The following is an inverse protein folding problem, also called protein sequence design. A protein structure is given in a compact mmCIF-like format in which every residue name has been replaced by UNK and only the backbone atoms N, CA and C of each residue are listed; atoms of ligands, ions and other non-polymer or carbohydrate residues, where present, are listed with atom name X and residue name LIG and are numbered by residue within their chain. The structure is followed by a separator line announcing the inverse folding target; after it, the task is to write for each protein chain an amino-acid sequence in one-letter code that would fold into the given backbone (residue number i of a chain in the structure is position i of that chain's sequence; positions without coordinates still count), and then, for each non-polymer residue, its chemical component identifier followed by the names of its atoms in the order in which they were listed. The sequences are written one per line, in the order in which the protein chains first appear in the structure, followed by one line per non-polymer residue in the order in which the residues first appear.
data_IF_946810541970
#
_entry.id   IF_946810541970
#
_cell.length_a   1.000
_cell.length_b   1.000
_cell.length_c   1.000
_cell.angle_alpha   90.00
_cell.angle_beta   90.00
_cell.angle_gamma   90.00
#
_symmetry.space_group_name_H-M   'P 1'
#
loop_
_entity.id
_entity.type
_entity.pdbx_description
1 polymer ?
#
# COMPACT_ATOMS: atom_id res chain seq x y z
N UNK A 1 7.94 13.20 -6.98
CA UNK A 1 6.66 12.11 -7.20
C UNK A 1 5.40 12.94 -7.37
N UNK A 2 4.95 12.50 -8.54
CA UNK A 2 3.93 13.72 -8.91
C UNK A 2 2.42 13.15 -8.63
N UNK A 3 1.32 14.20 -8.32
CA UNK A 3 0.27 14.19 -8.25
C UNK A 3 -0.57 12.75 -9.02
N UNK A 4 -1.34 11.87 -8.64
CA UNK A 4 -2.51 11.08 -8.98
C UNK A 4 -3.57 11.36 -10.27
N UNK A 5 -3.57 10.92 -11.36
CA UNK A 5 -4.64 10.98 -11.45
C UNK A 5 -5.99 11.43 -11.05
N UNK A 6 -6.95 12.22 -11.00
CA UNK A 6 -8.42 12.01 -11.46
C UNK A 6 -9.08 10.97 -10.93
N UNK A 7 -8.93 10.41 -12.89
CA UNK A 7 -9.65 8.95 -13.07
C UNK A 7 -8.69 8.24 -13.28
N UNK A 8 -9.27 6.89 -13.08
CA UNK A 8 -8.48 5.53 -12.58
C UNK A 8 -8.32 5.22 -13.71
N UNK A 9 -6.52 4.37 -13.69
CA UNK A 9 -6.28 3.74 -15.11
C UNK A 9 -7.08 2.75 -15.32
N UNK A 10 -7.23 2.50 -16.71
CA UNK A 10 -8.10 1.42 -17.15
C UNK A 10 -7.30 0.38 -17.09
N UNK A 11 -7.67 -1.25 -16.57
CA UNK A 11 -7.13 -2.53 -16.28
C UNK A 11 -6.21 -2.75 -17.74
N UNK A 12 -6.30 -2.10 -18.80
CA UNK A 12 -5.36 -2.09 -19.72
C UNK A 12 -4.50 -1.45 -20.10
N UNK A 13 -4.61 -0.26 -19.41
CA UNK A 13 -3.16 0.40 -18.89
C UNK A 13 -2.44 -0.06 -18.39
N UNK A 14 -2.96 -0.47 -16.84
CA UNK A 14 -2.05 -1.15 -16.17
C UNK A 14 -1.45 -2.56 -16.52
N UNK A 15 -1.92 -3.31 -17.01
CA UNK A 15 -1.08 -4.29 -17.73
C UNK A 15 -0.29 -4.23 -18.36
N UNK A 16 -0.30 -3.28 -19.69
CA UNK A 16 0.41 -2.54 -20.58
C UNK A 16 1.78 -2.16 -19.97
N UNK A 17 1.66 -1.09 -18.95
CA UNK A 17 2.60 -0.57 -18.03
C UNK A 17 3.71 -1.93 -17.54
N UNK A 18 2.57 -2.74 -16.73
CA UNK A 18 3.58 -4.11 -16.39
C UNK A 18 4.54 -4.61 -17.29
N UNK A 19 3.57 -5.20 -18.24
CA UNK A 19 4.35 -5.70 -19.48
C UNK A 19 5.56 -4.75 -19.82
N UNK A 20 5.61 -3.64 -20.38
CA UNK A 20 6.42 -2.46 -20.93
C UNK A 20 7.87 -2.36 -19.71
N UNK A 21 7.40 -2.57 -18.62
CA UNK A 21 8.33 -2.33 -17.22
C UNK A 21 9.10 -3.72 -17.33
N UNK A 22 8.25 -4.94 -17.21
CA UNK A 22 9.13 -5.90 -17.07
C UNK A 22 10.29 -6.21 -18.29
N UNK A 23 9.59 -5.95 -19.36
CA UNK A 23 10.35 -6.25 -20.63
C UNK A 23 11.96 -4.96 -20.66
N UNK A 24 11.57 -3.65 -19.87
CA UNK A 24 12.57 -2.60 -19.74
C UNK A 24 13.27 -2.89 -18.22
N UNK A 25 13.39 -4.48 -17.67
CA UNK A 25 13.98 -4.72 -16.60
C UNK A 25 15.08 -5.22 -17.25
N UNK A 26 14.92 -5.80 -18.22
CA UNK A 26 16.24 -7.07 -18.59
C UNK A 26 16.39 -8.24 -17.82
N UNK A 27 14.99 -8.80 -17.44
CA UNK A 27 14.75 -9.88 -16.29
C UNK A 27 15.40 -9.70 -15.03
N UNK A 28 15.56 -8.20 -14.55
CA UNK A 28 15.48 -8.29 -13.31
C UNK A 28 14.16 -7.88 -12.36
N UNK A 29 12.82 -7.83 -13.06
CA UNK A 29 11.37 -8.92 -12.87
C UNK A 29 10.81 -10.13 -13.82
N UNK A 30 9.87 -10.59 -13.23
CA UNK A 30 9.08 -10.73 -14.02
C UNK A 30 7.63 -11.21 -13.10
N UNK A 31 7.03 -11.02 -14.47
CA UNK A 31 5.42 -10.98 -14.40
C UNK A 31 4.75 -12.20 -13.50
N UNK A 32 4.02 -11.92 -12.93
CA UNK A 32 3.73 -13.84 -12.44
C UNK A 32 2.66 -14.33 -12.88
N UNK A 33 1.69 -15.40 -13.49
CA UNK A 33 0.73 -15.87 -14.00
C UNK A 33 -0.38 -15.12 -13.23
N UNK A 34 -1.39 -14.90 -14.58
CA UNK A 34 -2.70 -14.37 -14.11
C UNK A 34 -3.41 -15.48 -13.51
N UNK A 35 -4.17 -15.03 -12.31
CA UNK A 35 -5.43 -15.25 -11.28
C UNK A 35 -6.36 -15.90 -12.15
N UNK A 36 -7.34 -17.38 -12.14
CA UNK A 36 -8.49 -17.96 -12.45
C UNK A 36 -9.51 -16.88 -11.77
N UNK A 37 -10.66 -16.93 -12.43
CA UNK A 37 -12.02 -16.43 -11.82
C UNK A 37 -12.34 -17.50 -10.78
N UNK A 38 -12.32 -18.79 -10.77
CA UNK A 38 -12.44 -19.68 -9.40
C UNK A 38 -11.69 -19.35 -8.07
N UNK A 39 -10.91 -18.91 -8.57
CA UNK A 39 -9.34 -18.68 -7.72
C UNK A 39 -10.14 -17.27 -7.17
N UNK A 40 -10.19 -16.23 -7.72
CA UNK A 40 -11.22 -15.13 -7.49
C UNK A 40 -12.24 -14.95 -6.26
N UNK A 41 -13.04 -15.94 -6.75
CA UNK A 41 -14.30 -16.24 -6.35
C UNK A 41 -14.27 -17.15 -4.79
N UNK A 42 -12.74 -17.83 -4.72
CA UNK A 42 -12.42 -17.95 -2.96
C UNK A 42 -12.06 -17.11 -2.60
N UNK A 43 -11.89 -15.93 -2.61
CA UNK A 43 -11.73 -14.53 -1.67
C UNK A 43 -12.66 -14.33 -0.44
N UNK A 44 -12.04 -14.01 0.82
CA UNK A 44 -13.26 -13.57 1.73
C UNK A 44 -14.14 -12.33 0.97
N UNK A 45 -14.34 -11.54 -0.14
CA UNK A 45 -14.76 -10.75 -0.61
C UNK A 45 -14.75 -10.59 -1.98
N UNK A 46 -15.62 -10.20 -2.78
CA UNK A 46 -15.94 -10.07 -4.02
C UNK A 46 -14.90 -9.24 -4.76
N UNK A 47 -14.48 -9.48 -5.90
CA UNK A 47 -13.69 -8.71 -6.24
C UNK A 47 -14.00 -7.79 -8.00
N UNK A 48 -14.48 -6.87 -7.57
CA UNK A 48 -14.31 -6.32 -8.98
C UNK A 48 -13.96 -5.91 -10.17
N UNK A 49 -14.86 -6.26 -11.33
CA UNK A 49 -14.52 -6.92 -12.61
C UNK A 49 -13.27 -5.93 -13.13
N UNK A 50 -12.92 -4.45 -12.90
CA UNK A 50 -11.82 -3.71 -13.33
C UNK A 50 -10.26 -4.66 -12.23
N UNK A 51 -10.49 -4.67 -11.23
CA UNK A 51 -9.36 -5.87 -10.31
C UNK A 51 -9.14 -7.04 -11.52
N UNK A 52 -10.38 -7.86 -11.62
CA UNK A 52 -10.17 -8.68 -12.45
C UNK A 52 -9.86 -9.21 -13.60
N UNK A 53 -10.25 -8.18 -14.44
CA UNK A 53 -9.14 -7.62 -16.09
C UNK A 53 -8.22 -7.60 -15.39
N UNK A 54 -7.57 -6.92 -14.40
CA UNK A 54 -5.97 -6.73 -14.60
C UNK A 54 -5.74 -7.94 -13.77
N UNK A 55 -6.05 -9.12 -12.89
CA UNK A 55 -5.64 -10.08 -11.89
C UNK A 55 -5.62 -11.74 -13.40
N UNK A 56 -6.82 -11.61 -13.94
CA UNK A 56 -6.67 -12.54 -15.34
C UNK A 56 -5.17 -12.24 -16.35
N UNK A 57 -4.27 -11.06 -16.49
CA UNK A 57 -3.39 -11.06 -17.42
C UNK A 57 -2.08 -11.15 -16.59
N UNK A 58 -2.32 -10.86 -15.77
CA UNK A 58 -0.63 -11.12 -14.12
C UNK A 58 -1.41 -10.98 -12.77
N UNK A 59 -1.02 -12.24 -12.12
CA UNK A 59 -0.95 -11.94 -10.47
C UNK A 59 0.22 -11.03 -9.87
N UNK A 60 0.84 -10.17 -10.41
CA UNK A 60 1.76 -9.24 -9.95
C UNK A 60 3.11 -9.70 -10.77
N UNK A 61 3.94 -8.69 -9.92
CA UNK A 61 5.22 -9.19 -10.29
C UNK A 61 6.25 -9.59 -9.34
N UNK A 62 6.97 -10.28 -9.42
CA UNK A 62 7.92 -10.56 -8.73
C UNK A 62 9.97 -10.26 -9.02
N UNK A 63 11.15 -9.49 -7.93
CA UNK A 63 12.20 -9.45 -8.43
C UNK A 63 12.84 -10.87 -8.39
N UNK A 64 13.69 -11.27 -9.18
CA UNK A 64 14.47 -11.66 -9.96
C UNK A 64 15.87 -12.06 -8.81
N UNK A 65 15.96 -13.05 -8.61
CA UNK A 65 17.46 -12.78 -7.59
C UNK A 65 17.72 -14.57 -7.79
N UNK A 66 18.77 -14.79 -7.88
CA UNK A 66 19.61 -16.03 -8.49
C UNK A 66 18.95 -16.95 -9.18
N UNK A 67 18.73 -15.94 -10.15
CA UNK A 67 18.10 -16.79 -11.19
C UNK A 67 16.50 -17.17 -11.18
N UNK A 68 15.98 -17.03 -10.12
CA UNK A 68 14.52 -17.30 -10.01
C UNK A 68 13.55 -16.40 -9.69
N UNK A 69 11.89 -16.85 -9.64
CA UNK A 69 11.67 -15.30 -8.95
C UNK A 69 11.18 -15.51 -7.52
N UNK A 70 11.41 -14.03 -7.18
CA UNK A 70 11.50 -14.34 -5.31
C UNK A 70 10.32 -13.37 -5.25
N UNK A 71 9.92 -14.97 -4.77
CA UNK A 71 8.05 -14.99 -4.79
C UNK A 71 7.46 -14.24 -2.48
N UNK A 72 8.35 -13.96 -1.91
CA UNK A 72 8.19 -13.56 -0.58
C UNK A 72 8.04 -12.08 -1.23
N UNK A 73 8.65 -11.40 -1.79
CA UNK A 73 8.79 -10.61 -1.98
C UNK A 73 8.24 -9.61 -3.42
N UNK A 74 7.04 -10.50 -3.27
CA UNK A 74 6.42 -10.31 -4.46
C UNK A 74 5.51 -9.07 -4.49
N UNK A 75 4.99 -8.42 -5.32
CA UNK A 75 4.12 -7.37 -5.67
C UNK A 75 2.58 -7.73 -6.60
N UNK A 76 1.95 -8.05 -5.87
CA UNK A 76 0.66 -9.12 -6.60
C UNK A 76 -0.56 -9.18 -5.62
N UNK A 77 -1.62 -9.71 -6.32
CA UNK A 77 -2.29 -10.34 -5.60
C UNK A 77 -2.42 -11.69 -4.55
N UNK A 78 -1.52 -12.35 -4.95
CA UNK A 78 -1.13 -13.85 -4.01
C UNK A 78 -0.08 -13.05 -3.02
N UNK A 79 -0.02 -13.55 -1.58
CA UNK A 79 0.32 -12.93 -0.96
C UNK A 79 0.21 -14.28 0.21
N UNK A 80 0.79 -14.80 1.04
CA UNK A 80 0.89 -15.51 1.88
C UNK A 80 0.06 -15.36 3.11
N UNK A 81 0.59 -14.20 3.53
CA UNK A 81 -0.02 -13.30 4.62
C UNK A 81 -1.78 -13.26 4.43
N UNK A 82 -2.53 -13.14 3.53
CA UNK A 82 -3.44 -12.92 2.82
C UNK A 82 -4.32 -14.33 3.53
N UNK A 83 -4.12 -15.42 4.03
CA UNK A 83 -4.45 -16.44 4.93
C UNK A 83 -4.73 -16.52 6.35
N UNK A 84 -3.32 -16.01 6.63
CA UNK A 84 -3.14 -15.59 8.40
C UNK A 84 -2.96 -13.96 8.12
N UNK A 85 -3.42 -12.69 8.27
CA UNK A 85 -3.17 -11.45 7.77
C UNK A 85 -2.92 -11.05 9.31
N UNK A 86 -2.06 -9.84 9.05
CA UNK A 86 -1.93 -9.31 10.03
C UNK A 86 -2.54 -7.94 10.38
N UNK A 87 -3.11 -8.29 11.48
CA UNK A 87 -4.39 -7.65 12.34
C UNK A 87 -4.69 -6.17 12.73
N UNK A 88 -3.31 -5.42 12.29
CA UNK A 88 -3.36 -4.16 12.18
C UNK A 88 -4.08 -3.49 10.68
N UNK A 89 -3.88 -4.38 9.35
CA UNK A 89 -4.88 -4.00 8.31
C UNK A 89 -6.04 -3.88 8.67
N UNK A 90 -6.60 -4.61 9.58
CA UNK A 90 -7.88 -4.48 9.99
C UNK A 90 -8.48 -5.88 10.04
N UNK A 91 -10.02 -6.22 10.24
CA UNK A 91 -10.27 -7.78 10.24
C UNK A 91 -10.30 -8.49 8.51
N UNK A 92 -10.42 -9.52 8.71
CA UNK A 92 -10.67 -10.13 7.58
C UNK A 92 -11.92 -9.89 6.46
N UNK A 93 -11.12 -9.87 5.46
CA UNK A 93 -12.51 -9.60 4.14
C UNK A 93 -12.22 -7.56 3.81
N UNK A 94 -11.83 -7.01 4.60
CA UNK A 94 -11.76 -5.55 4.76
C UNK A 94 -10.32 -5.29 4.07
N UNK A 95 -9.73 -5.95 3.51
CA UNK A 95 -8.83 -6.01 2.83
C UNK A 95 -7.65 -7.24 2.44
N UNK A 96 -6.80 -6.38 1.29
CA UNK A 96 -5.91 -7.50 0.55
C UNK A 96 -4.54 -7.07 0.91
N UNK A 97 -3.99 -8.13 1.31
CA UNK A 97 -2.13 -7.95 1.19
C UNK A 97 -1.56 -7.80 -0.17
N UNK A 98 -0.72 -7.10 -0.71
CA UNK A 98 -0.21 -6.93 -1.99
C UNK A 98 1.12 -6.81 -1.80
N UNK A 99 2.28 -6.41 -0.94
CA UNK A 99 3.53 -6.63 -0.83
C UNK A 99 4.03 -6.95 0.74
N UNK A 100 4.49 -7.51 1.49
CA UNK A 100 5.00 -7.47 2.47
C UNK A 100 6.94 -7.35 2.74
N UNK A 101 7.80 -7.17 3.16
CA UNK A 101 8.93 -7.11 3.63
C UNK A 101 8.75 -8.59 4.72
N UNK A 102 7.96 -8.70 5.68
CA UNK A 102 7.82 -9.61 6.08
C UNK A 102 8.55 -9.44 7.61
N UNK A 103 8.54 -8.29 7.89
CA UNK A 103 9.45 -7.75 9.27
C UNK A 103 9.09 -6.39 9.48
N UNK A 104 8.26 -5.53 8.87
CA UNK A 104 7.69 -4.51 9.29
C UNK A 104 6.76 -3.88 8.27
N UNK A 105 7.05 -4.09 7.51
CA UNK A 105 6.14 -2.98 6.22
C UNK A 105 4.83 -4.05 5.64
N UNK A 106 3.59 -3.91 5.73
CA UNK A 106 2.83 -4.20 4.78
C UNK A 106 1.85 -3.32 3.83
N UNK A 107 2.05 -3.82 2.53
CA UNK A 107 1.47 -2.95 1.63
C UNK A 107 -0.17 -3.71 1.39
N UNK A 108 -1.35 -2.91 1.60
CA UNK A 108 -2.77 -3.74 1.59
C UNK A 108 -3.57 -2.59 0.66
N UNK A 109 -4.27 -3.44 -0.44
CA UNK A 109 -5.81 -2.65 -0.66
C UNK A 109 -7.13 -2.88 0.34
N UNK A 110 -8.00 -1.24 0.74
CA UNK A 110 -8.41 -1.31 1.28
C UNK A 110 -10.16 -1.93 0.79
N UNK A 111 -10.90 -2.54 0.80
CA UNK A 111 -12.07 -3.53 0.39
C UNK A 111 -12.55 -3.79 1.43
N UNK A 112 -14.00 -2.77 0.69
CA UNK A 112 -15.36 -2.72 1.28
C UNK A 112 -16.03 -4.20 1.55
N UNK A 113 -16.25 -4.75 2.59
CA UNK A 113 -16.52 -5.92 2.70
C UNK A 113 -18.12 -6.28 2.49
N UNK A 114 -18.83 -5.36 2.23
CA UNK A 114 -20.51 -5.42 2.29
C UNK A 114 -20.96 -4.93 0.63
N UNK A 115 -19.78 -4.41 0.13
CA UNK A 115 -20.27 -4.04 -1.20
C UNK A 115 -18.85 -4.79 -2.68
N UNK A 116 -17.73 -5.44 -1.78
CA UNK A 116 -16.70 -5.78 -2.53
C UNK A 116 -16.03 -4.53 -3.35
N UNK A 117 -15.73 -3.91 -2.99
CA UNK A 117 -15.56 -2.81 -3.72
C UNK A 117 -13.91 -2.57 -3.11
N UNK A 118 -12.94 -2.35 -4.23
CA UNK A 118 -11.96 -2.25 -3.88
C UNK A 118 -11.61 -0.23 -3.28
N UNK A 119 -10.85 0.17 -2.70
CA UNK A 119 -10.50 1.55 -2.48
C UNK A 119 -8.81 1.90 -2.68
N UNK A 120 -8.35 2.38 -1.87
CA UNK A 120 -6.84 2.96 -1.43
C UNK A 120 -6.17 1.57 -1.02
N UNK A 121 -5.18 1.82 -1.51
CA UNK A 121 -3.74 1.30 -1.52
C UNK A 121 -3.19 1.88 0.16
N UNK A 122 -2.99 1.29 1.03
CA UNK A 122 -1.92 1.81 1.99
C UNK A 122 -0.91 1.15 2.36
N UNK A 123 0.01 1.18 3.15
CA UNK A 123 1.16 0.84 3.79
C UNK A 123 0.62 1.41 5.52
N UNK A 124 1.76 0.37 6.42
CA UNK A 124 2.16 0.74 7.71
C UNK A 124 3.26 -0.11 7.77
N UNK A 125 4.02 0.69 8.38
CA UNK A 125 4.92 0.07 9.15
C UNK A 125 4.98 -0.47 10.41
N UNK A 126 5.88 -0.96 11.25
CA UNK A 126 6.01 -1.62 12.51
C UNK A 126 6.03 -0.84 13.45
N UNK A 127 5.24 0.81 13.52
CA UNK A 127 4.97 1.46 14.55
C UNK A 127 3.65 1.95 14.25
N UNK A 128 2.96 2.63 15.18
CA UNK A 128 1.62 3.46 14.71
C UNK A 128 1.55 4.53 13.25
N UNK A 129 2.64 3.88 12.51
CA UNK A 129 2.56 5.41 11.50
C UNK A 129 1.77 4.43 10.17
N UNK A 130 0.54 5.49 9.41
CA UNK A 130 0.90 4.39 8.43
C UNK A 130 1.14 5.77 7.08
N UNK A 131 1.08 5.13 5.74
CA UNK A 131 1.00 5.88 4.37
C UNK A 131 -0.15 5.41 3.93
N UNK A 132 -0.72 6.36 3.07
CA UNK A 132 -1.67 6.37 2.00
C UNK A 132 -0.56 6.66 0.67
N UNK A 133 -0.87 5.44 0.29
CA UNK A 133 0.33 4.84 -1.05
C UNK A 133 -0.43 5.53 -2.17
N UNK A 134 -1.58 5.07 -2.61
CA UNK A 134 -2.34 5.09 -4.10
C UNK A 134 -4.12 5.28 -3.63
N UNK A 135 -4.78 6.14 -4.45
CA UNK A 135 -5.99 6.07 -4.98
C UNK A 135 -6.84 4.86 -5.18
N UNK A 136 -6.14 4.39 -5.52
CA UNK A 136 -6.30 3.00 -6.39
C UNK A 136 -5.29 1.63 -6.71
N UNK A 137 -5.96 0.83 -6.57
CA UNK A 137 -4.58 -0.65 -6.92
C UNK A 137 -4.04 0.39 -8.26
N UNK A 138 -4.79 0.40 -9.25
CA UNK A 138 -4.51 0.89 -10.45
C UNK A 138 -3.37 1.56 -10.83
N UNK A 139 -3.51 3.09 -9.71
CA UNK A 139 -2.85 3.77 -9.70
C UNK A 139 -1.64 3.29 -8.67
N UNK A 140 -1.47 2.69 -7.95
CA UNK A 140 -0.67 2.02 -7.29
C UNK A 140 0.49 1.31 -8.08
N UNK A 141 -0.32 0.06 -8.90
CA UNK A 141 0.37 -0.82 -9.89
C UNK A 141 0.93 0.19 -11.59
N UNK A 142 0.33 1.20 -11.63
CA UNK A 142 1.31 1.66 -12.91
C UNK A 142 2.21 2.85 -11.75
N UNK A 143 2.58 3.44 -11.13
CA UNK A 143 3.54 3.78 -10.01
C UNK A 143 4.74 2.91 -9.81
N UNK A 144 4.66 1.17 -9.79
CA UNK A 144 4.95 0.49 -9.21
C UNK A 144 6.09 0.56 -10.96
N UNK A 145 5.43 0.24 -11.89
CA UNK A 145 5.86 0.13 -13.07
C UNK A 145 6.79 1.08 -13.52
N UNK A 146 6.38 2.17 -13.15
CA UNK A 146 7.37 3.38 -13.63
C UNK A 146 8.50 3.64 -12.54
N UNK A 147 8.66 2.68 -10.92
CA UNK A 147 9.58 2.79 -10.26
C UNK A 147 10.75 1.88 -11.04
N UNK A 148 10.25 0.58 -11.15
CA UNK A 148 10.77 -0.80 -12.55
C UNK A 148 11.14 -0.15 -13.22
N UNK A 149 10.72 0.68 -14.38
CA UNK A 149 11.42 1.57 -15.48
C UNK A 149 13.15 2.34 -14.88
N UNK A 150 12.33 3.46 -13.63
CA UNK A 150 13.58 3.55 -13.67
C UNK A 150 14.35 3.26 -12.58
N UNK A 151 14.09 2.18 -12.10
CA UNK A 151 15.31 1.23 -11.20
C UNK A 151 16.30 0.69 -12.70
N UNK A 152 16.10 0.37 -13.75
CA UNK A 152 16.75 0.21 -15.08
C UNK A 152 17.29 0.39 -15.18
N UNK A 153 16.52 2.53 -16.02
CA UNK A 153 17.05 3.34 -16.49
C UNK A 153 17.89 3.74 -15.51
N UNK A 154 18.43 3.73 -14.34
CA UNK A 154 19.31 3.94 -13.49
C UNK A 154 20.32 3.11 -13.22
N UNK A 155 20.41 1.63 -13.57
CA UNK A 155 21.14 0.80 -13.83
C UNK A 155 22.04 0.93 -15.16
N UNK A 156 20.72 0.87 -16.17
CA UNK A 156 21.87 1.15 -17.44
C UNK A 156 22.38 2.50 -17.69
N UNK A 157 22.00 3.41 -16.77
CA UNK A 157 23.50 4.47 -16.86
C UNK A 157 24.49 4.56 -15.93
N UNK A 158 24.61 2.96 -15.42
CA UNK A 158 25.43 2.83 -14.61
C UNK A 158 25.57 3.92 -12.92
N UNK A 159 24.43 4.23 -12.60
CA UNK A 159 23.97 4.74 -11.38
C UNK A 159 24.14 3.37 -10.02
N UNK A 160 23.83 2.50 -10.54
CA UNK A 160 23.43 1.34 -9.76
C UNK A 160 24.15 0.10 -10.07
N UNK A 161 24.94 -0.89 -9.26
CA UNK A 161 25.40 -1.94 -10.06
C UNK A 161 24.29 -2.91 -10.22
N UNK A 162 22.95 -3.09 -9.48
CA UNK A 162 21.74 -4.25 -9.99
C UNK A 162 20.30 -3.31 -9.74
N UNK A 163 19.57 -4.18 -10.21
CA UNK A 163 18.25 -3.91 -10.37
C UNK A 163 17.72 -3.83 -8.58
N UNK A 164 17.95 -4.76 -7.92
CA UNK A 164 17.58 -4.55 -6.76
C UNK A 164 17.53 -3.66 -6.06
N UNK A 165 18.98 -3.08 -5.90
CA UNK A 165 19.06 -1.87 -5.18
C UNK A 165 18.70 -0.31 -5.72
N UNK A 166 18.50 -0.41 -6.95
CA UNK A 166 17.98 0.83 -7.48
C UNK A 166 16.22 1.01 -6.99
N UNK A 167 16.04 -0.07 -7.21
CA UNK A 167 14.42 -0.51 -7.19
C UNK A 167 14.09 -0.49 -5.53
N UNK A 168 15.03 -1.27 -4.77
CA UNK A 168 14.97 -0.65 -3.26
C UNK A 168 15.21 0.46 -2.64
N UNK A 169 15.62 1.30 -3.18
CA UNK A 169 15.98 2.57 -3.12
C UNK A 169 14.52 3.12 -3.59
N UNK A 170 14.30 3.56 -5.03
CA UNK A 170 13.28 3.78 -5.25
C UNK A 170 11.65 3.45 -4.77
N UNK A 171 11.86 2.79 -4.34
CA UNK A 171 10.68 1.95 -3.76
C UNK A 171 10.45 2.09 -2.28
N UNK A 172 11.39 1.64 -1.81
CA UNK A 172 11.51 1.60 0.00
C UNK A 172 12.05 3.15 0.66
N UNK A 173 12.83 3.73 -0.52
CA UNK A 173 13.73 4.86 0.21
C UNK A 173 15.23 4.70 0.88
N UNK A 174 15.33 3.16 0.89
CA UNK A 174 16.49 2.70 1.69
C UNK A 174 17.73 2.68 0.84
N UNK A 175 19.18 3.23 1.06
CA UNK A 175 20.10 2.95 0.62
C UNK A 175 20.47 1.69 0.40
N UNK A 176 21.46 1.75 -0.57
CA UNK A 176 21.68 -0.26 -0.89
C UNK A 176 22.49 -0.64 0.30
N UNK A 177 23.03 0.06 1.14
CA UNK A 177 24.03 -0.68 2.46
C UNK A 177 23.67 -0.33 3.54
N UNK A 178 22.25 -0.22 3.87
CA UNK A 178 21.91 0.34 5.21
C UNK A 178 22.47 -0.33 6.78
N UNK A 179 23.26 0.23 7.37
CA UNK A 179 22.95 -0.33 8.96
C UNK A 179 21.83 0.26 9.76
N UNK A 180 21.85 -0.43 10.56
CA UNK A 180 20.55 -0.48 11.65
C UNK A 180 20.10 1.16 11.95
N UNK A 181 21.06 2.22 12.08
CA UNK A 181 21.20 3.37 12.61
C UNK A 181 20.75 4.30 11.06
N UNK A 182 21.55 3.96 10.15
CA UNK A 182 20.91 4.44 8.68
C UNK A 182 19.86 4.37 7.97
N UNK A 183 18.87 2.76 8.51
CA UNK A 183 17.83 2.49 8.06
C UNK A 183 16.29 3.45 9.21
N UNK A 184 16.88 3.94 10.65
CA UNK A 184 15.89 4.84 11.36
C UNK A 184 16.24 5.96 11.23
N UNK A 185 17.47 6.94 10.72
CA UNK A 185 17.99 8.19 10.51
C UNK A 185 17.02 8.14 8.49
N UNK A 186 16.62 6.59 8.07
CA UNK A 186 16.46 7.57 6.90
C UNK A 186 14.81 7.37 6.95
N UNK A 187 14.03 6.47 7.22
CA UNK A 187 12.97 6.20 7.85
C UNK A 187 12.43 7.55 8.11
N UNK A 188 13.18 8.41 9.49
CA UNK A 188 12.75 9.88 10.01
C UNK A 188 12.93 10.92 8.86
N UNK A 189 13.89 10.67 8.08
CA UNK A 189 13.85 11.90 6.49
C UNK A 189 13.07 11.47 5.51
N UNK A 190 12.69 9.49 5.25
CA UNK A 190 11.43 9.58 4.43
C UNK A 190 9.49 10.29 5.20
N UNK A 191 9.78 10.00 6.32
CA UNK A 191 8.68 10.33 7.48
C UNK A 191 8.34 12.36 7.55
N UNK A 192 9.50 12.73 7.12
CA UNK A 192 9.51 14.38 7.00
C UNK A 192 9.55 14.80 5.42
N UNK A 193 9.56 13.82 4.35
CA UNK A 193 9.59 14.33 2.71
C UNK A 193 8.20 14.51 2.45
N UNK A 194 7.20 13.18 2.79
CA UNK A 194 5.85 13.14 2.65
C UNK A 194 4.89 14.30 2.75
N UNK A 195 4.55 14.45 2.12
CA UNK A 195 2.61 15.52 2.70
C UNK A 195 1.98 14.90 4.11
N UNK A 196 1.75 16.06 4.97
CA UNK A 196 1.28 14.98 6.14
C UNK A 196 -0.51 14.61 6.04
N UNK A 197 -0.76 13.85 6.57
CA UNK A 197 -2.40 13.91 6.29
C UNK A 197 -2.75 14.82 7.81
N UNK A 198 -4.00 15.56 7.86
CA UNK A 198 -4.51 16.58 9.38
C UNK A 198 -4.96 15.19 10.22
N UNK A 199 -4.21 14.91 10.88
CA UNK A 199 -5.05 13.72 11.83
C UNK A 199 -5.64 14.65 13.19
N UNK A 200 -6.61 13.74 13.83
CA UNK A 200 -7.46 14.75 14.82
C UNK A 200 -7.81 13.21 16.02
N UNK A 201 -8.18 13.48 17.06
CA UNK A 201 -8.74 12.26 18.40
C UNK A 201 -10.21 12.34 18.08
N UNK A 202 -10.71 11.05 18.32
CA UNK A 202 -11.78 10.83 17.94
C UNK A 202 -12.90 11.69 18.44
N UNK A 203 -12.91 12.57 19.47
CA UNK A 203 -13.74 12.84 20.71
C UNK A 203 -13.92 14.49 19.82
N UNK A 204 -12.66 14.70 19.29
CA UNK A 204 -12.51 16.36 18.21
C UNK A 204 -13.36 16.03 17.08
N UNK A 205 -13.63 15.01 16.17
CA UNK A 205 -13.96 14.66 15.01
C UNK A 205 -14.78 14.24 15.09
N UNK A 206 -15.76 13.93 16.40
CA UNK A 206 -17.41 13.71 16.54
C UNK A 206 -17.83 15.02 16.59
N UNK A 207 -17.28 16.40 17.53
CA UNK A 207 -17.70 17.08 17.50
C UNK A 207 -17.71 18.07 16.41
N UNK A 208 -16.76 17.82 15.13
CA UNK A 208 -16.82 18.53 13.94
C UNK A 208 -17.63 18.68 13.00
N UNK A 209 -18.12 19.91 12.69
CA UNK A 209 -18.94 20.73 11.19
C UNK A 209 -18.89 19.81 10.62
N UNK A 210 -17.68 18.91 9.99
CA UNK A 210 -17.60 18.23 9.11
C UNK A 210 -18.16 16.68 9.18
N UNK A 211 -19.23 16.61 8.60
CA UNK A 211 -20.41 15.09 8.46
C UNK A 211 -19.34 13.98 8.49
N UNK A 212 -18.33 13.94 7.53
CA UNK A 212 -17.57 12.63 7.55
C UNK A 212 -16.83 12.17 8.82
N UNK A 213 -16.20 13.08 8.91
CA UNK A 213 -15.77 13.09 10.46
C UNK A 213 -16.57 12.86 11.13
N UNK A 214 -17.40 13.64 11.59
CA UNK A 214 -18.28 13.28 12.77
C UNK A 214 -18.80 11.95 12.93
N UNK A 215 -19.40 11.48 11.47
CA UNK A 215 -19.96 10.26 11.42
C UNK A 215 -18.89 9.00 11.80
N UNK A 216 -17.40 8.98 10.80
CA UNK A 216 -16.62 7.80 11.20
C UNK A 216 -16.00 7.60 12.63
N UNK A 217 -15.98 8.67 13.19
CA UNK A 217 -15.52 9.40 14.72
C UNK A 217 -16.79 8.93 15.75
N UNK A 218 -18.16 8.66 15.48
CA UNK A 218 -19.21 8.05 15.91
C UNK A 218 -18.88 6.69 16.40
N UNK A 219 -18.28 5.98 15.25
CA UNK A 219 -17.89 4.80 15.28
C UNK A 219 -16.69 4.08 16.17
N UNK A 220 -16.32 4.73 16.74
CA UNK A 220 -14.60 4.83 17.38
C UNK A 220 -14.31 5.17 18.70
N UNK A 221 -13.50 4.33 19.61
CA UNK A 221 -13.39 5.05 20.90
C UNK A 221 -12.71 6.23 20.93
N UNK A 222 -12.79 6.73 22.55
CA UNK A 222 -12.28 8.16 22.63
C UNK A 222 -10.91 7.93 22.38
N UNK A 223 -9.70 7.10 22.93
CA UNK A 223 -8.77 6.90 22.29
C UNK A 223 -8.17 6.67 20.98
N UNK A 224 -9.10 6.93 19.81
CA UNK A 224 -8.88 7.00 18.86
C UNK A 224 -8.60 8.06 18.04
N UNK A 225 -7.18 7.88 16.56
CA UNK A 225 -7.24 9.05 16.03
C UNK A 225 -7.66 8.85 14.44
N UNK A 226 -8.05 10.05 13.98
CA UNK A 226 -8.24 9.43 12.70
C UNK A 226 -7.80 11.01 11.89
N UNK A 227 -7.53 10.47 10.44
CA UNK A 227 -6.49 11.51 9.55
C UNK A 227 -7.40 11.06 8.33
N UNK A 228 -7.60 12.64 7.78
CA UNK A 228 -8.42 12.89 6.59
C UNK A 228 -7.45 12.73 5.10
N UNK A 229 -8.39 11.95 4.27
CA UNK A 229 -7.11 11.77 3.11
C UNK A 229 -8.23 12.49 1.97
N UNK A 230 -9.23 13.03 2.21
CA UNK A 230 -9.92 13.64 1.16
C UNK A 230 -9.34 14.64 -0.05
N UNK A 231 -8.62 15.12 0.58
CA UNK A 231 -7.24 16.01 -0.20
C UNK A 231 -5.83 15.76 -0.09
N UNK A 232 -5.71 14.32 -0.42
CA UNK A 232 -4.86 13.54 -0.95
C UNK A 232 -5.03 13.20 -1.97
N UNK A 233 -3.61 13.60 -2.85
CA UNK A 233 -3.26 13.84 -4.05
C UNK A 233 -1.97 13.09 -4.54
N UNK A 234 -1.16 12.25 -3.32
CA UNK A 234 0.12 11.95 -3.83
C UNK A 234 0.24 10.86 -2.64
N UNK A 235 1.53 10.11 -2.25
CA UNK A 235 1.90 9.45 -0.95
C UNK A 235 2.15 10.33 0.06
N UNK A 236 1.09 9.60 1.10
CA UNK A 236 0.87 10.37 2.26
C UNK A 236 0.93 10.10 3.15
N UNK A 237 1.86 10.66 4.52
CA UNK A 237 2.34 10.08 5.19
C UNK A 237 0.61 10.53 6.83
N UNK A 238 0.38 9.55 7.09
CA UNK A 238 -0.37 9.22 8.63
C UNK A 238 0.69 8.90 9.71
N UNK A 239 0.47 9.88 10.51
CA UNK A 239 0.84 9.99 11.86
C UNK A 239 -0.61 9.49 13.10
N UNK A 240 -0.14 8.72 13.92
CA UNK A 240 -1.31 8.28 14.86
C UNK A 240 -1.12 8.92 16.05
N UNK A 241 -2.08 9.69 16.45
CA UNK A 241 -1.90 10.39 18.23
C UNK A 241 -2.00 9.08 19.16
N UNK A 242 -0.67 9.31 20.21
CA UNK A 242 -1.03 8.44 21.10
C UNK A 242 -1.99 9.24 21.92
N UNK A 243 -3.12 8.58 22.34
CA UNK A 243 -3.69 8.93 23.72
C UNK A 243 -3.23 7.65 24.43
N UNK A 244 -4.16 8.12 25.84
CA UNK A 244 -4.36 7.38 26.96
C UNK A 244 -5.61 6.44 26.50
N UNK A 245 -4.75 4.79 26.83
CA UNK A 245 -5.57 3.59 25.82
C UNK A 245 -5.70 3.27 24.60
N UNK A 246 -4.78 4.27 23.74
CA UNK A 246 -4.28 3.41 22.43
C UNK A 246 -3.66 1.53 22.25
N UNK A 247 -2.70 2.00 23.77
CA UNK A 247 -1.76 0.77 23.51
C UNK A 247 -0.73 0.84 22.86
N UNK A 248 0.45 -0.10 22.42
CA UNK A 248 1.46 0.40 22.04
C UNK A 248 1.48 -0.13 20.46
N UNK A 249 0.30 -0.40 20.16
CA UNK A 249 -0.15 -0.69 18.51
C UNK A 249 -1.41 -0.57 18.25
N UNK A 250 -1.66 -0.41 17.19
CA UNK A 250 -3.13 0.02 16.38
C UNK A 250 -3.36 -1.07 15.45
N UNK A 251 -4.71 -1.36 15.44
CA UNK A 251 -5.35 -1.52 14.48
C UNK A 251 -5.53 -0.65 13.51
N UNK A 252 -5.95 -0.53 11.90
CA UNK A 252 -6.59 0.43 10.97
C UNK A 252 -7.60 -0.01 10.29
N UNK A 253 -8.61 1.26 10.41
CA UNK A 253 -9.98 1.34 10.29
C UNK A 253 -10.06 1.98 9.28
N UNK A 254 -10.57 1.65 8.06
CA UNK A 254 -11.00 2.69 6.40
C UNK A 254 -12.59 3.18 6.43
N UNK A 255 -13.11 4.55 6.52
CA UNK A 255 -14.29 5.07 6.57
C UNK A 255 -14.32 5.75 5.19
N UNK A 256 -15.56 5.81 4.81
CA UNK A 256 -15.61 6.86 3.22
C UNK A 256 -14.75 6.91 2.17
N UNK A 257 -14.72 5.64 1.97
CA UNK A 257 -14.55 4.50 0.61
C UNK A 257 -12.85 4.80 1.06
N UNK A 258 -12.25 4.35 2.32
CA UNK A 258 -10.99 4.47 2.26
C UNK A 258 -10.12 6.30 2.25
N UNK A 259 -10.85 6.93 2.76
CA UNK A 259 -10.93 8.55 2.62
C UNK A 259 -10.85 9.12 4.05
N UNK A 260 -11.09 8.35 4.82
CA UNK A 260 -10.66 8.76 6.39
C UNK A 260 -9.86 7.36 7.00
N UNK A 261 -8.72 7.75 7.38
CA UNK A 261 -8.06 6.75 7.98
C UNK A 261 -8.24 6.56 9.85
N UNK A 262 -8.71 5.36 10.44
CA UNK A 262 -8.61 5.52 11.80
C UNK A 262 -7.34 4.81 12.37
N UNK A 263 -6.97 4.97 13.49
CA UNK A 263 -6.10 3.97 14.20
C UNK A 263 -6.63 3.91 15.25
N UNK A 264 -6.95 2.69 15.27
CA UNK A 264 -8.14 2.52 16.95
C UNK A 264 -7.28 1.20 17.63
N UNK A 265 -7.59 1.38 19.47
CA UNK A 265 -6.40 0.28 19.97
C UNK A 265 -6.40 -0.91 19.47
N UNK A 266 -5.26 -1.67 19.75
CA UNK A 266 -5.13 -3.11 19.26
C UNK A 266 -5.46 -3.70 20.66
N UNK A 267 -6.63 -4.64 21.18
CA UNK A 267 -6.62 -5.63 22.02
C UNK A 267 -5.08 -6.57 22.42
#
# INVERSE_FOLDING_TARGET
MNAFSSDPPTPRQVVAALRAAADASDGGIVLLPGISDSAMDAWDAPVPEDIRAIARETGGFAPVRGGSPDLFEAFGFENEFNTEPDHRCGPPGTFRVLHTNGVAEAYYVDVDPDTGEWHGVFAFWDSLNARFEAPSLAHWLLDLADGVRRAADAVRAGCYEDFDDAFSEWFFGQPADPDAEAVRGWADREELRLPRAPVVDAPTARASADPVLAEAAAQLPDCASLADLRKAVGRTYVSTLKLPGMGIDAAFRRFHRGRILAAVPWD
#
